data_IF_419477381259
#
_entry.id   IF_419477381259
#
_cell.length_a   1.000
_cell.length_b   1.000
_cell.length_c   1.000
_cell.angle_alpha   90.00
_cell.angle_beta   90.00
_cell.angle_gamma   90.00
#
_symmetry.space_group_name_H-M   'P 1'
#
loop_
_entity.id
_entity.type
_entity.pdbx_description
1 polymer ?
#
# COMPACT_ATOMS: atom_id res chain seq x y z
N UNK A 1 11.20 -6.53 -4.03
CA UNK A 1 9.75 -7.24 -4.18
C UNK A 1 9.73 -7.34 -2.67
N UNK A 2 8.88 -7.08 -1.92
CA UNK A 2 8.97 -7.57 -0.14
C UNK A 2 7.39 -8.90 0.05
N UNK A 3 7.96 -9.95 0.70
CA UNK A 3 7.31 -10.82 1.10
C UNK A 3 6.62 -10.82 2.09
N UNK A 4 5.22 -10.68 2.91
CA UNK A 4 4.55 -10.38 3.71
C UNK A 4 3.95 -12.04 4.26
N UNK A 5 4.22 -12.22 5.62
CA UNK A 5 3.66 -13.35 5.85
C UNK A 5 2.29 -13.13 6.73
N UNK A 6 1.14 -13.54 6.32
CA UNK A 6 -0.46 -13.12 6.54
C UNK A 6 -0.70 -14.23 8.27
N UNK A 7 -0.73 -13.27 9.59
CA UNK A 7 -1.22 -14.01 10.30
C UNK A 7 -2.43 -14.73 10.52
N UNK A 8 -3.49 -14.14 9.25
CA UNK A 8 -4.77 -14.22 9.06
C UNK A 8 -5.04 -14.93 7.84
N UNK A 9 -4.85 -15.77 7.57
CA UNK A 9 -4.88 -15.95 6.09
C UNK A 9 -6.41 -15.88 5.40
N UNK A 10 -6.29 -15.45 4.23
CA UNK A 10 -7.68 -15.16 3.61
C UNK A 10 -8.33 -16.71 2.34
N UNK A 11 -9.55 -16.59 2.18
CA UNK A 11 -9.70 -17.05 1.05
C UNK A 11 -10.45 -16.52 -0.61
N UNK A 12 -9.73 -16.41 -1.67
CA UNK A 12 -10.22 -15.94 -2.47
C UNK A 12 -10.43 -16.62 -3.44
N UNK A 13 -11.63 -16.69 -4.58
CA UNK A 13 -11.77 -17.88 -5.61
C UNK A 13 -11.67 -19.12 -4.82
N UNK A 14 -12.14 -19.39 -3.96
CA UNK A 14 -11.42 -21.06 -2.81
C UNK A 14 -10.17 -21.57 -3.32
N UNK A 15 -9.41 -20.28 -3.14
CA UNK A 15 -7.82 -20.78 -2.53
C UNK A 15 -7.58 -19.35 -1.56
N UNK A 16 -6.85 -20.51 -0.63
CA UNK A 16 -6.34 -19.71 0.53
C UNK A 16 -4.90 -19.07 0.22
N UNK A 17 -4.60 -17.46 0.54
CA UNK A 17 -3.62 -16.57 0.38
C UNK A 17 -3.26 -16.71 2.11
N UNK A 18 -1.87 -17.00 2.55
CA UNK A 18 -1.38 -17.05 3.32
C UNK A 18 0.04 -15.92 3.21
N UNK A 19 -0.24 -15.48 1.82
CA UNK A 19 1.50 -14.01 2.11
C UNK A 19 1.13 -13.46 0.70
N UNK A 20 1.05 -12.05 1.16
CA UNK A 20 1.60 -11.18 0.06
C UNK A 20 2.83 -10.93 0.13
N UNK A 21 2.62 -10.75 -1.70
CA UNK A 21 4.19 -10.72 -2.39
C UNK A 21 3.99 -9.05 -2.89
N UNK A 22 4.34 -7.99 -1.90
CA UNK A 22 4.41 -6.22 -2.74
C UNK A 22 5.57 -6.72 -3.44
N UNK A 23 5.13 -5.53 -4.82
CA UNK A 23 6.07 -5.36 -6.01
C UNK A 23 6.09 -3.77 -5.43
N UNK A 24 7.80 -3.51 -6.58
CA UNK A 24 7.95 -1.66 -6.58
C UNK A 24 6.54 -1.30 -7.62
N UNK A 25 6.11 -0.08 -6.93
CA UNK A 25 4.84 0.43 -8.11
C UNK A 25 5.38 1.11 -9.54
N UNK A 26 4.93 0.59 -10.34
CA UNK A 26 4.56 1.04 -11.69
C UNK A 26 3.94 1.92 -11.83
N UNK A 27 3.82 3.07 -13.06
CA UNK A 27 2.87 3.94 -13.36
C UNK A 27 1.33 3.67 -13.17
N UNK A 28 1.32 2.21 -13.40
CA UNK A 28 -0.37 2.32 -13.50
C UNK A 28 -0.71 1.96 -11.88
N UNK A 29 0.39 1.64 -11.76
CA UNK A 29 -0.05 1.07 -9.80
C UNK A 29 0.25 2.85 -9.22
N UNK A 30 0.36 3.78 -10.00
CA UNK A 30 0.79 5.29 -9.26
C UNK A 30 -0.44 5.88 -9.33
N UNK A 31 -1.10 5.02 -10.65
CA UNK A 31 -2.32 6.12 -11.01
C UNK A 31 -3.16 5.48 -10.04
N UNK A 32 -3.42 4.37 -10.26
CA UNK A 32 -4.49 3.75 -9.38
C UNK A 32 -4.19 4.05 -7.80
N UNK A 33 -3.35 4.32 -6.85
CA UNK A 33 -3.29 4.78 -5.98
C UNK A 33 -2.59 6.29 -5.07
N UNK A 34 -2.40 6.95 -6.56
CA UNK A 34 -1.79 8.50 -6.51
C UNK A 34 -2.89 9.07 -5.63
N UNK A 35 -4.34 9.22 -5.44
CA UNK A 35 -5.28 9.73 -4.39
C UNK A 35 -5.54 9.46 -3.28
N UNK A 36 -4.97 8.32 -2.56
CA UNK A 36 -4.31 7.92 -1.59
C UNK A 36 -3.25 7.91 -0.93
N UNK A 37 -2.43 8.39 -1.61
CA UNK A 37 -1.16 8.49 -1.01
C UNK A 37 -0.73 9.88 -0.19
N UNK A 38 -1.02 10.90 -0.43
CA UNK A 38 -1.28 11.80 1.13
C UNK A 38 -1.65 11.01 2.59
N UNK A 39 -3.00 10.49 2.31
CA UNK A 39 -3.29 9.71 3.11
C UNK A 39 -2.40 8.84 3.92
N UNK A 40 -2.12 7.66 2.91
CA UNK A 40 -1.00 6.89 2.97
C UNK A 40 0.58 7.15 3.91
N UNK A 41 1.25 8.86 3.49
CA UNK A 41 1.87 9.00 4.00
C UNK A 41 1.74 9.78 5.49
N UNK A 42 0.94 10.53 5.32
CA UNK A 42 0.24 11.07 6.49
C UNK A 42 0.23 9.87 7.81
N UNK A 43 -0.23 8.61 7.47
CA UNK A 43 -0.36 7.52 8.71
C UNK A 43 0.99 7.21 9.02
N UNK A 44 2.22 7.11 7.59
CA UNK A 44 3.58 6.83 7.76
C UNK A 44 4.37 7.37 9.10
N UNK A 45 4.06 9.10 8.98
CA UNK A 45 4.91 10.32 9.54
C UNK A 45 4.53 10.06 10.62
N UNK A 46 3.35 9.19 11.52
CA UNK A 46 2.99 9.08 12.78
C UNK A 46 2.64 10.59 13.39
N UNK A 47 2.10 11.32 12.31
CA UNK A 47 0.90 12.27 13.11
C UNK A 47 0.00 12.21 14.08
N UNK A 48 0.26 12.74 15.38
CA UNK A 48 -0.22 11.79 16.81
C UNK A 48 -1.58 11.37 16.69
N UNK A 49 -2.61 12.10 15.90
CA UNK A 49 -3.91 11.60 15.92
C UNK A 49 -4.27 10.62 15.01
N UNK A 50 -3.62 9.64 14.93
CA UNK A 50 -3.84 8.45 14.40
C UNK A 50 -5.17 7.64 14.61
N UNK A 51 -5.35 7.86 16.24
CA UNK A 51 -7.07 7.44 16.11
C UNK A 51 -8.37 8.32 15.54
N UNK A 52 -7.98 9.28 15.79
CA UNK A 52 -9.04 10.37 14.76
C UNK A 52 -8.50 10.26 13.29
N UNK A 53 -7.82 9.56 12.62
CA UNK A 53 -7.58 9.84 11.16
C UNK A 53 -8.45 8.11 10.49
N UNK A 54 -8.31 7.24 11.49
CA UNK A 54 -8.91 6.18 10.93
C UNK A 54 -10.29 6.22 10.91
N UNK A 55 -10.63 7.09 9.62
CA UNK A 55 -12.02 6.92 9.19
C UNK A 55 -12.00 6.09 7.95
N UNK A 56 -13.27 5.93 7.73
CA UNK A 56 -13.89 4.73 6.24
C UNK A 56 -12.55 5.10 5.04
N UNK A 57 -12.55 6.45 5.30
CA UNK A 57 -11.74 7.23 3.85
C UNK A 57 -10.17 6.54 4.24
N UNK A 58 -9.52 6.32 5.19
CA UNK A 58 -8.21 5.47 5.39
C UNK A 58 -8.18 4.41 4.79
N UNK A 59 -9.42 4.00 5.93
CA UNK A 59 -9.12 2.59 5.45
C UNK A 59 -9.81 1.84 3.80
N UNK A 60 -10.07 3.05 2.75
CA UNK A 60 -10.24 2.50 1.89
C UNK A 60 -8.77 3.20 0.70
N UNK A 61 -8.12 3.77 1.50
CA UNK A 61 -6.80 4.53 0.67
C UNK A 61 -5.63 2.90 1.18
N UNK A 62 -5.62 2.12 2.50
CA UNK A 62 -4.94 1.00 2.86
C UNK A 62 -5.40 0.16 2.02
N UNK A 63 -6.68 -0.29 1.84
CA UNK A 63 -7.07 -1.48 0.90
C UNK A 63 -6.42 -1.32 -0.45
N UNK A 64 -7.00 -0.20 -0.62
CA UNK A 64 -6.58 0.17 -2.43
C UNK A 64 -4.78 0.06 -2.77
N UNK A 65 -4.07 0.28 -1.52
CA UNK A 65 -2.63 0.32 -1.84
C UNK A 65 -2.17 -0.92 -1.42
N UNK A 66 -2.62 -1.33 -0.42
CA UNK A 66 -2.23 -2.92 -0.42
C UNK A 66 -2.92 -4.03 -1.54
N UNK A 67 -3.98 -3.76 -1.60
CA UNK A 67 -4.72 -4.59 -3.03
C UNK A 67 -3.80 -4.05 -4.32
N UNK A 68 -3.45 -3.03 -4.43
CA UNK A 68 -3.13 -2.71 -5.87
C UNK A 68 -1.53 -3.69 -5.58
N UNK A 69 -0.15 -2.92 -4.72
CA UNK A 69 0.83 -3.23 -4.83
C UNK A 69 1.30 -5.20 -4.20
N UNK A 70 0.48 -5.05 -3.83
CA UNK A 70 0.41 -7.06 -3.95
C UNK A 70 -0.51 -7.78 -5.13
N UNK A 71 -0.30 -7.16 -5.92
CA UNK A 71 -1.58 -7.75 -7.12
C UNK A 71 -3.09 -8.68 -6.89
N UNK A 72 -3.46 -8.38 -5.49
CA UNK A 72 -4.51 -9.11 -4.89
C UNK A 72 -5.68 -8.26 -5.73
N UNK A 73 -5.71 -7.42 -5.71
CA UNK A 73 -7.08 -6.36 -5.80
C UNK A 73 -7.33 -5.69 -4.70
N UNK A 74 -8.27 -4.71 -4.83
CA UNK A 74 -9.31 -4.02 -3.71
C UNK A 74 -10.13 -4.94 -2.82
N UNK A 75 -10.97 -5.99 -3.76
CA UNK A 75 -12.18 -6.76 -3.00
C UNK A 75 -11.74 -7.74 -2.45
N UNK A 76 -9.86 -8.84 -2.49
CA UNK A 76 -9.40 -9.01 -2.11
C UNK A 76 -9.01 -8.97 -0.96
N UNK A 77 -8.26 -7.21 -0.38
CA UNK A 77 -7.54 -6.70 0.19
C UNK A 77 -8.74 -6.67 1.70
N UNK A 78 -10.20 -6.00 0.96
CA UNK A 78 -10.78 -5.80 2.14
C UNK A 78 -11.06 -6.81 2.87
N UNK A 79 -10.82 -8.37 2.71
CA UNK A 79 -10.87 -9.21 3.39
C UNK A 79 -9.56 -9.66 4.33
N UNK A 80 -8.82 -9.18 4.71
CA UNK A 80 -7.94 -8.67 5.06
C UNK A 80 -8.16 -8.26 6.77
N UNK A 81 -7.47 -9.59 7.54
CA UNK A 81 -7.41 -8.58 9.03
C UNK A 81 -6.96 -7.29 9.16
N UNK A 82 -7.87 -6.62 9.70
CA UNK A 82 -7.10 -5.39 10.30
C UNK A 82 -5.46 -5.59 10.77
N UNK A 83 -4.97 -6.41 11.42
CA UNK A 83 -3.55 -6.54 11.67
C UNK A 83 -2.63 -6.42 10.44
N UNK A 84 -3.04 -7.35 9.97
CA UNK A 84 -2.23 -8.09 8.66
C UNK A 84 -2.36 -6.95 7.69
N UNK A 85 -3.89 -5.66 7.45
CA UNK A 85 -3.87 -4.73 6.57
C UNK A 85 -2.52 -3.71 7.17
N UNK A 86 -2.56 -3.53 8.26
CA UNK A 86 -1.85 -2.40 8.68
C UNK A 86 -0.54 -2.52 8.20
N UNK A 87 0.21 -4.24 8.86
CA UNK A 87 1.87 -4.17 7.90
C UNK A 87 1.47 -4.03 6.81
N UNK A 88 0.73 -4.81 6.16
CA UNK A 88 0.32 -4.65 4.53
C UNK A 88 1.10 -3.54 4.45
N UNK A 89 0.35 -2.05 4.86
CA UNK A 89 0.40 -0.84 4.63
C UNK A 89 1.72 -0.33 4.87
N UNK A 90 2.64 -1.04 6.31
CA UNK A 90 3.85 -0.22 6.22
C UNK A 90 4.72 -1.08 5.16
N UNK A 91 4.74 -2.05 5.30
CA UNK A 91 5.76 -2.81 3.91
C UNK A 91 5.24 -1.89 2.76
N UNK A 92 4.43 -1.86 1.99
CA UNK A 92 4.02 -1.19 0.69
C UNK A 92 4.48 0.19 0.75
N UNK A 93 4.73 0.81 2.11
CA UNK A 93 5.06 2.26 2.25
C UNK A 93 6.75 2.34 1.82
N UNK A 94 7.40 1.28 2.09
CA UNK A 94 8.40 0.86 2.46
C UNK A 94 9.01 0.07 0.67
N UNK A 95 8.42 -0.29 0.08
CA UNK A 95 8.68 -0.15 -1.23
C UNK A 95 8.17 0.13 -2.29
N UNK A 96 7.66 1.63 -1.69
CA UNK A 96 7.04 3.06 -2.72
C UNK A 96 9.01 3.72 -2.52
N UNK A 97 9.25 3.46 -1.59
CA UNK A 97 10.92 4.26 -1.55
C UNK A 97 10.55 5.64 -1.11
N UNK A 98 11.64 6.24 -0.41
CA UNK A 98 11.78 8.14 -0.63
C UNK A 98 11.41 8.13 -1.96
N UNK A 99 10.35 9.24 -2.61
CA UNK A 99 10.74 9.68 -4.26
C UNK A 99 12.15 10.45 -4.19
N UNK A 100 13.04 9.80 -4.90
CA UNK A 100 13.89 10.46 -5.55
C UNK A 100 13.26 11.54 -6.79
N UNK A 101 13.06 12.42 -6.16
CA UNK A 101 13.21 13.81 -6.76
C UNK A 101 14.14 13.75 -7.74
N UNK A 102 13.47 13.40 -9.31
CA UNK A 102 14.38 13.51 -10.11
C UNK A 102 14.41 15.06 -10.37
N UNK A 103 15.34 15.59 -9.77
CA UNK A 103 16.50 16.70 -9.79
C UNK A 103 16.28 16.73 -11.52
N UNK A 104 16.16 17.63 -12.50
CA UNK A 104 15.31 17.60 -13.70
C UNK A 104 16.67 18.48 -14.60
N UNK A 105 18.19 18.52 -13.95
CA UNK A 105 19.11 18.31 -14.28
C UNK A 105 19.73 17.72 -15.14
N UNK A 106 19.84 16.10 -14.86
CA UNK A 106 20.41 14.95 -15.44
C UNK A 106 19.69 14.93 -16.84
N UNK A 107 18.23 15.55 -17.42
CA UNK A 107 17.87 14.84 -18.48
C UNK A 107 17.76 15.98 -19.67
N UNK A 108 18.37 16.95 -19.71
CA UNK A 108 18.37 17.97 -20.69
C UNK A 108 19.96 18.03 -21.20
N UNK A 109 20.02 17.05 -22.02
CA UNK A 109 21.51 17.21 -22.47
C UNK A 109 21.37 18.30 -23.61
N UNK A 110 22.15 18.88 -23.04
CA UNK A 110 22.47 20.54 -24.09
C UNK A 110 24.02 20.37 -24.06
#
# INVERSE_FOLDING_TARGET
>A
MKTIQLDYPIEIDGKRIDALVLHRPKAKDMIAIGDHLPKIMALKDGDEDNAANMNADMFRAMVAFVGTLSDIGEVAAMELDFKDLIKGVEEATEVLGEPEASDGEEKTGA
#
